data_IF_023454763587
#
_entry.id   IF_023454763587
#
_cell.length_a   1.000
_cell.length_b   1.000
_cell.length_c   1.000
_cell.angle_alpha   90.00
_cell.angle_beta   90.00
_cell.angle_gamma   90.00
#
_symmetry.space_group_name_H-M   'P 1'
#
loop_
_entity.id
_entity.type
_entity.pdbx_description
1 polymer ?
#
# COMPACT_ATOMS: atom_id res chain seq x y z
N UNK A 1 -4.79 10.53 5.07
CA UNK A 1 -3.46 10.87 6.52
C UNK A 1 -3.41 9.66 7.28
N UNK A 2 -1.85 9.63 7.51
CA UNK A 2 -1.70 8.12 8.25
C UNK A 2 -2.32 8.59 9.83
N UNK A 3 -2.72 7.22 9.91
CA UNK A 3 -2.63 7.59 11.45
C UNK A 3 -1.36 6.80 12.02
N UNK A 4 -0.40 6.99 12.96
CA UNK A 4 0.30 6.66 13.03
C UNK A 4 0.67 6.25 15.27
N UNK A 5 0.52 5.42 15.81
CA UNK A 5 0.55 5.38 17.05
C UNK A 5 2.58 5.40 17.82
N UNK A 6 3.59 5.03 16.59
CA UNK A 6 4.57 4.75 16.97
C UNK A 6 5.53 6.23 16.56
N UNK A 7 4.60 7.26 15.85
CA UNK A 7 5.24 8.91 15.91
C UNK A 7 4.76 9.91 16.59
N UNK A 8 5.78 10.04 17.68
CA UNK A 8 5.24 11.06 18.79
C UNK A 8 4.62 12.20 18.62
N UNK A 9 5.24 12.38 17.34
CA UNK A 9 4.91 13.77 16.74
C UNK A 9 4.00 13.79 15.48
N UNK A 10 2.95 15.04 15.13
CA UNK A 10 2.12 14.84 14.19
C UNK A 10 2.93 16.03 13.19
N UNK A 11 2.72 15.06 11.62
CA UNK A 11 3.55 16.09 11.12
C UNK A 11 2.98 15.94 9.01
N UNK A 12 3.38 16.83 8.78
CA UNK A 12 3.01 17.22 7.61
C UNK A 12 3.75 17.42 6.58
N UNK A 13 4.02 17.14 5.11
CA UNK A 13 5.02 16.69 4.14
C UNK A 13 5.08 18.29 4.02
N UNK A 14 6.77 18.68 3.15
CA UNK A 14 6.44 19.88 2.94
C UNK A 14 6.33 20.50 2.12
N UNK A 15 5.87 19.96 0.91
CA UNK A 15 4.88 20.39 -0.44
C UNK A 15 3.43 20.67 0.04
N UNK A 16 2.86 19.79 0.92
CA UNK A 16 1.29 20.34 1.27
C UNK A 16 1.34 21.28 2.70
N UNK A 17 2.99 21.65 2.94
CA UNK A 17 2.91 22.78 3.86
C UNK A 17 3.21 24.32 3.46
N UNK A 18 3.78 24.23 1.92
CA UNK A 18 4.25 25.26 1.30
C UNK A 18 2.90 25.48 0.33
N UNK A 19 1.68 24.68 0.46
CA UNK A 19 0.21 24.92 -0.25
C UNK A 19 -0.56 25.67 0.51
N UNK A 20 -0.35 25.79 2.03
CA UNK A 20 -1.20 26.37 2.72
C UNK A 20 -0.30 27.91 3.46
N UNK A 21 -0.02 28.72 2.43
CA UNK A 21 1.01 29.45 2.52
C UNK A 21 1.12 30.68 3.81
N UNK A 22 -0.20 31.40 4.23
CA UNK A 22 -0.33 31.66 5.36
C UNK A 22 -0.30 31.43 6.64
N UNK A 23 0.53 30.34 6.80
CA UNK A 23 0.72 30.09 8.41
C UNK A 23 2.19 28.88 8.50
N UNK A 24 2.69 28.96 7.49
CA UNK A 24 3.86 28.30 7.76
C UNK A 24 4.80 29.25 8.57
N UNK A 25 5.60 28.81 9.83
CA UNK A 25 6.26 29.44 10.70
C UNK A 25 7.75 28.27 10.61
N UNK A 26 8.45 28.86 9.49
CA UNK A 26 9.95 29.05 9.43
C UNK A 26 10.54 28.88 11.00
N UNK A 27 10.85 27.86 11.01
CA UNK A 27 11.86 27.75 12.19
C UNK A 27 13.18 26.98 12.29
N UNK A 28 14.26 28.01 11.75
CA UNK A 28 15.36 27.25 12.26
C UNK A 28 15.86 26.03 13.52
N UNK A 29 14.96 24.95 12.83
CA UNK A 29 14.82 24.30 14.14
C UNK A 29 16.29 23.38 14.33
N UNK A 30 16.35 23.39 15.65
CA UNK A 30 17.95 22.46 15.74
C UNK A 30 17.37 21.17 16.37
N UNK A 31 16.25 20.66 15.69
CA UNK A 31 15.23 19.33 16.27
C UNK A 31 15.43 18.77 14.89
N UNK A 32 15.86 17.19 14.85
CA UNK A 32 16.04 16.70 13.95
C UNK A 32 15.27 15.31 14.24
N UNK A 33 13.81 15.01 13.60
CA UNK A 33 13.69 13.86 14.40
C UNK A 33 14.35 12.27 14.14
N UNK A 34 14.06 11.00 14.82
CA UNK A 34 14.47 10.04 14.69
C UNK A 34 13.31 9.07 14.17
N UNK A 35 13.99 8.59 13.00
CA UNK A 35 12.34 7.64 12.00
C UNK A 35 13.10 6.14 12.61
N UNK A 36 12.04 5.56 12.27
CA UNK A 36 11.78 4.19 12.71
C UNK A 36 13.12 2.85 12.26
N UNK A 37 13.95 4.02 10.95
CA UNK A 37 15.15 3.27 10.37
C UNK A 37 16.27 3.66 10.69
N UNK A 38 15.90 4.56 12.21
CA UNK A 38 17.03 5.33 13.25
C UNK A 38 18.04 6.57 12.53
N UNK A 39 17.93 6.74 11.22
CA UNK A 39 18.22 8.07 10.71
C UNK A 39 17.82 9.46 11.21
N UNK A 40 18.29 10.12 11.10
CA UNK A 40 17.97 11.39 11.00
C UNK A 40 17.11 12.06 10.12
N UNK A 41 15.71 12.65 10.38
CA UNK A 41 15.09 13.73 9.41
C UNK A 41 14.78 14.91 9.96
N UNK A 42 15.29 15.59 9.01
CA UNK A 42 15.22 17.20 9.60
C UNK A 42 13.69 17.75 9.78
N UNK A 43 13.88 18.69 10.76
CA UNK A 43 12.52 19.56 11.01
C UNK A 43 12.31 20.57 9.92
N UNK A 44 12.23 21.13 9.15
CA UNK A 44 11.79 22.37 8.02
C UNK A 44 10.81 23.73 8.76
N UNK A 45 10.10 23.06 10.48
CA UNK A 45 9.83 24.58 11.05
C UNK A 45 8.52 23.60 11.33
N UNK A 46 7.24 24.80 11.88
CA UNK A 46 5.83 24.49 12.10
C UNK A 46 4.53 24.84 11.51
N UNK A 47 3.98 24.70 11.45
CA UNK A 47 2.36 24.88 11.11
C UNK A 47 1.61 24.80 12.10
N UNK A 48 0.97 26.14 12.38
CA UNK A 48 -0.19 26.02 12.89
C UNK A 48 -1.79 26.28 11.85
N UNK A 49 -2.36 24.58 12.31
CA UNK A 49 -3.18 24.25 11.81
C UNK A 49 -4.09 23.86 12.11
N UNK A 50 -5.56 23.80 11.30
CA UNK A 50 -6.92 22.48 11.48
C UNK A 50 -7.12 21.37 11.09
N UNK A 51 -6.78 20.62 11.89
CA UNK A 51 -6.95 19.09 11.15
C UNK A 51 -8.34 18.59 11.31
N UNK A 52 -9.24 18.51 10.16
CA UNK A 52 -10.39 18.30 10.19
C UNK A 52 -10.31 16.42 9.98
N UNK A 53 -11.23 15.99 11.40
CA UNK A 53 -11.55 15.02 11.67
C UNK A 53 -13.10 14.31 11.79
N UNK A 54 -13.13 13.73 10.35
CA UNK A 54 -14.80 13.37 10.97
C UNK A 54 -15.54 14.99 10.29
N UNK A 55 -16.65 15.41 11.05
CA UNK A 55 -17.30 16.57 11.30
C UNK A 55 -16.40 18.32 12.19
N UNK A 56 -14.95 17.45 12.72
CA UNK A 56 -14.78 18.52 13.49
C UNK A 56 -13.48 18.77 13.48
N UNK A 57 -12.98 19.86 14.03
CA UNK A 57 -11.56 20.49 13.19
C UNK A 57 -11.18 20.67 14.76
N UNK A 58 -10.02 20.32 15.04
CA UNK A 58 -8.61 20.34 15.86
C UNK A 58 -7.54 21.51 15.74
N UNK A 59 -7.41 22.45 16.43
CA UNK A 59 -6.46 23.14 16.03
C UNK A 59 -4.88 22.53 16.53
N UNK A 60 -4.23 22.45 15.88
CA UNK A 60 -2.72 21.65 16.38
C UNK A 60 -1.34 22.21 15.78
N UNK A 61 -0.69 22.66 16.82
CA UNK A 61 0.84 22.77 15.85
C UNK A 61 1.77 21.08 15.29
N UNK A 62 1.69 21.26 14.34
CA UNK A 62 2.00 20.31 13.81
C UNK A 62 3.27 20.34 13.09
N UNK A 63 4.60 19.67 13.00
CA UNK A 63 6.13 19.80 12.39
C UNK A 63 5.85 19.32 11.15
N UNK A 64 7.00 20.16 9.98
CA UNK A 64 7.08 20.18 8.88
C UNK A 64 8.31 19.53 7.96
N UNK A 65 7.99 18.17 7.85
CA UNK A 65 9.13 17.46 7.80
C UNK A 65 9.40 16.91 5.81
N UNK A 66 10.46 16.13 5.66
CA UNK A 66 10.50 15.61 4.27
C UNK A 66 10.00 13.72 4.67
N UNK A 67 8.67 13.64 4.61
CA UNK A 67 8.13 12.12 4.99
C UNK A 67 7.35 11.88 3.77
N UNK A 68 7.02 10.54 3.55
CA UNK A 68 6.59 9.75 2.39
C UNK A 68 4.81 10.26 2.42
N UNK A 69 4.61 10.00 3.55
CA UNK A 69 2.80 10.26 3.68
C UNK A 69 2.49 12.21 3.81
N UNK A 70 1.42 12.30 3.17
CA UNK A 70 0.93 13.85 2.88
C UNK A 70 0.75 14.31 4.52
N UNK A 71 0.39 13.68 5.37
CA UNK A 71 0.27 14.11 6.94
C UNK A 71 -0.01 12.72 7.67
N UNK A 72 0.80 12.75 8.98
CA UNK A 72 0.46 11.65 9.81
C UNK A 72 0.49 11.97 11.48
N UNK A 73 -0.68 11.90 11.80
CA UNK A 73 -1.15 12.36 12.92
C UNK A 73 -0.65 11.25 14.03
N UNK A 74 0.22 12.08 14.90
CA UNK A 74 0.73 10.97 15.66
C UNK A 74 0.31 11.20 17.27
N UNK A 75 1.03 10.73 18.07
CA UNK A 75 0.45 10.55 19.68
C UNK A 75 0.11 11.52 20.40
N UNK A 76 1.25 12.77 19.90
CA UNK A 76 0.78 14.08 21.04
C UNK A 76 -0.64 14.61 20.38
N UNK A 77 -1.22 14.54 18.78
CA UNK A 77 -2.38 15.11 18.35
C UNK A 77 -3.76 13.75 18.95
N UNK A 78 -3.16 12.62 18.72
CA UNK A 78 -4.70 11.58 19.14
C UNK A 78 -4.82 11.35 20.72
N UNK A 79 -3.54 11.66 21.31
CA UNK A 79 -3.58 12.05 23.06
C UNK A 79 -4.32 13.48 23.37
N UNK A 80 -3.88 14.43 23.13
CA UNK A 80 -4.14 15.99 23.39
C UNK A 80 -5.84 16.09 22.98
N UNK A 81 -6.60 15.13 21.74
CA UNK A 81 -7.72 15.77 21.79
C UNK A 81 -8.46 14.22 21.86
N UNK A 82 -8.13 13.05 22.71
CA UNK A 82 -8.69 11.93 23.54
C UNK A 82 -9.09 10.88 22.24
N UNK A 83 -8.51 10.75 21.09
CA UNK A 83 -9.02 9.61 20.55
C UNK A 83 -8.44 8.50 20.60
N UNK A 84 -9.24 7.40 20.62
CA UNK A 84 -8.93 6.32 20.63
C UNK A 84 -9.23 5.53 19.01
N UNK A 85 -8.73 4.70 19.47
CA UNK A 85 -7.98 3.48 18.16
C UNK A 85 -9.38 2.18 18.55
N UNK A 86 -10.30 2.10 17.49
CA UNK A 86 -10.72 0.65 17.66
C UNK A 86 -10.59 -0.07 16.75
N UNK A 87 -9.56 -1.35 16.41
CA UNK A 87 -9.26 -2.12 15.48
C UNK A 87 -10.03 -2.89 15.24
N UNK A 88 -10.75 -3.64 16.12
CA UNK A 88 -11.72 -4.16 16.02
C UNK A 88 -13.22 -4.15 14.79
N UNK A 89 -13.52 -2.87 14.69
CA UNK A 89 -14.20 -2.16 13.95
C UNK A 89 -13.61 -1.05 13.06
N UNK A 90 -12.38 -1.42 13.21
CA UNK A 90 -11.39 -0.31 11.87
C UNK A 90 -11.71 1.10 12.29
N UNK A 91 -11.72 1.94 13.14
CA UNK A 91 -11.91 3.02 12.91
C UNK A 91 -11.33 3.73 14.43
N UNK A 92 -11.69 5.07 14.32
CA UNK A 92 -10.90 6.32 15.34
C UNK A 92 -12.63 6.79 15.68
N UNK A 93 -12.29 7.08 16.82
CA UNK A 93 -13.28 7.84 18.14
C UNK A 93 -13.06 8.86 18.21
N UNK A 94 -13.58 10.36 18.53
CA UNK A 94 -13.22 11.38 19.13
C UNK A 94 -14.74 11.88 19.65
N UNK A 95 -14.63 12.38 20.73
CA UNK A 95 -16.16 13.62 21.34
C UNK A 95 -17.73 12.68 20.65
N UNK A 96 -17.50 11.43 20.49
CA UNK A 96 -18.78 10.69 20.85
C UNK A 96 -19.01 10.63 19.07
N UNK A 97 -17.90 10.88 18.15
CA UNK A 97 -18.29 10.49 16.91
C UNK A 97 -17.21 9.50 16.46
N UNK A 98 -17.61 8.50 15.40
CA UNK A 98 -16.96 7.65 15.09
C UNK A 98 -16.32 7.68 13.53
N UNK A 99 -14.97 8.16 13.09
CA UNK A 99 -14.60 8.10 12.17
C UNK A 99 -14.05 6.73 11.25
N UNK A 100 -14.22 5.85 10.42
CA UNK A 100 -13.86 4.83 9.66
C UNK A 100 -12.46 5.01 9.60
N UNK A 101 -11.62 3.74 9.64
CA UNK A 101 -10.12 4.19 8.71
C UNK A 101 -10.36 3.45 7.62
N UNK A 102 -9.35 3.92 7.20
CA UNK A 102 -9.56 3.13 5.60
C UNK A 102 -8.05 2.08 5.44
N UNK A 103 -7.90 1.21 5.41
CA UNK A 103 -7.16 0.56 5.50
C UNK A 103 -6.34 0.87 3.75
N UNK A 104 -5.59 0.92 3.45
CA UNK A 104 -4.94 0.33 1.98
C UNK A 104 -5.24 -0.83 1.37
N UNK A 105 -5.39 -2.01 2.45
CA UNK A 105 -6.19 -3.27 1.95
C UNK A 105 -7.66 -3.35 1.09
N UNK A 106 -8.24 -2.21 1.93
CA UNK A 106 -9.62 -3.01 2.19
C UNK A 106 -10.14 -2.35 0.59
N UNK A 107 -9.69 -1.62 -0.06
CA UNK A 107 -10.43 -1.14 -1.32
C UNK A 107 -9.51 -1.79 -2.24
N UNK A 108 -8.10 -2.98 -2.12
CA UNK A 108 -7.04 -3.07 -2.70
C UNK A 108 -7.50 -4.88 -2.27
N UNK A 109 -8.23 -5.58 -1.37
CA UNK A 109 -8.88 -6.90 -1.60
C UNK A 109 -9.67 -7.38 -2.15
N UNK A 110 -9.54 -7.12 -3.59
CA UNK A 110 -10.23 -7.47 -5.22
C UNK A 110 -8.95 -7.86 -5.43
N UNK A 111 -8.69 -9.32 -5.55
CA UNK A 111 -8.18 -10.12 -5.95
C UNK A 111 -8.32 -10.21 -7.78
N UNK A 112 -7.44 -9.49 -8.24
CA UNK A 112 -7.90 -9.76 -9.86
C UNK A 112 -7.78 -11.16 -10.51
N UNK A 113 -8.66 -11.66 -11.05
CA UNK A 113 -8.13 -12.97 -11.61
C UNK A 113 -7.78 -12.45 -12.85
N UNK A 114 -6.43 -13.16 -13.41
CA UNK A 114 -5.71 -13.51 -14.58
C UNK A 114 -6.03 -14.76 -15.55
N UNK A 115 -6.50 -14.30 -16.60
CA UNK A 115 -7.28 -15.25 -17.60
C UNK A 115 -6.54 -15.92 -18.46
N UNK A 116 -5.85 -16.84 -18.64
CA UNK A 116 -4.90 -17.58 -19.94
C UNK A 116 -5.22 -17.04 -21.03
N UNK A 117 -4.43 -16.23 -21.88
CA UNK A 117 -4.44 -15.45 -23.22
C UNK A 117 -4.80 -16.79 -24.54
N UNK A 118 -4.35 -17.88 -24.22
CA UNK A 118 -4.49 -18.87 -25.19
C UNK A 118 -4.42 -20.35 -24.65
N UNK A 119 -4.83 -21.32 -25.54
CA UNK A 119 -4.57 -22.51 -24.88
C UNK A 119 -2.82 -22.82 -24.66
N UNK A 120 -2.16 -23.44 -23.72
CA UNK A 120 -1.49 -24.01 -23.25
C UNK A 120 -1.54 -25.53 -22.93
N UNK A 121 -0.21 -25.87 -22.90
CA UNK A 121 -0.14 -27.72 -22.41
C UNK A 121 1.11 -27.04 -21.15
N UNK A 122 0.97 -27.42 -20.30
CA UNK A 122 2.12 -27.61 -19.20
C UNK A 122 2.59 -28.99 -19.28
N UNK A 123 3.71 -29.09 -19.55
CA UNK A 123 4.65 -30.08 -19.53
C UNK A 123 3.64 -31.17 -18.28
N UNK A 124 4.48 -32.47 -18.04
CA UNK A 124 4.60 -33.30 -16.94
C UNK A 124 6.01 -32.72 -16.39
N UNK A 125 5.70 -32.50 -14.85
CA UNK A 125 7.19 -32.45 -13.69
C UNK A 125 7.87 -31.61 -14.50
N UNK A 126 7.67 -30.38 -14.84
CA UNK A 126 7.76 -28.78 -15.53
C UNK A 126 7.82 -28.04 -14.87
N UNK A 127 8.29 -26.55 -15.15
CA UNK A 127 8.20 -25.44 -14.78
C UNK A 127 7.81 -25.03 -16.14
N UNK A 128 6.84 -23.59 -16.46
CA UNK A 128 6.81 -23.21 -17.63
C UNK A 128 6.36 -21.98 -17.35
N UNK A 129 6.22 -20.92 -18.53
CA UNK A 129 5.40 -19.69 -18.36
C UNK A 129 4.29 -19.57 -19.26
N UNK A 130 3.08 -18.99 -18.66
CA UNK A 130 1.81 -19.34 -19.28
C UNK A 130 1.68 -17.51 -19.45
N UNK A 131 1.29 -17.29 -20.34
CA UNK A 131 0.77 -15.83 -20.74
C UNK A 131 -0.62 -15.64 -20.68
N UNK A 132 -0.41 -14.53 -19.34
CA UNK A 132 -2.33 -14.44 -19.05
C UNK A 132 -2.71 -12.77 -18.69
N UNK A 133 -4.12 -12.31 -19.20
CA UNK A 133 -4.40 -11.24 -19.61
C UNK A 133 -5.27 -10.94 -18.22
N UNK A 134 -5.07 -9.94 -17.55
CA UNK A 134 -5.61 -9.15 -16.23
C UNK A 134 -7.25 -8.54 -17.12
N UNK A 135 -8.33 -9.09 -15.54
CA UNK A 135 -9.45 -9.65 -16.17
C UNK A 135 -9.76 -8.14 -15.78
N UNK A 136 -9.35 -7.34 -14.83
CA UNK A 136 -9.93 -5.91 -14.75
C UNK A 136 -8.42 -4.98 -14.97
N UNK A 137 -8.53 -4.17 -15.92
CA UNK A 137 -7.29 -3.36 -16.68
C UNK A 137 -7.95 -1.78 -15.60
N UNK A 138 -6.45 -1.46 -15.38
CA UNK A 138 -6.73 0.27 -15.18
C UNK A 138 -6.51 1.17 -13.82
N UNK A 139 -6.48 0.05 -12.35
CA UNK A 139 -6.71 0.71 -11.23
C UNK A 139 -5.03 0.35 -10.73
N UNK A 140 -4.53 -0.25 -10.87
CA UNK A 140 -2.88 -0.59 -10.40
C UNK A 140 -1.94 -0.69 -11.77
N UNK A 141 -1.08 -0.70 -11.62
CA UNK A 141 0.25 -0.50 -12.42
C UNK A 141 1.16 -2.06 -11.77
N UNK A 142 1.53 -1.98 -11.01
CA UNK A 142 1.94 -3.39 -10.54
C UNK A 142 1.06 -4.69 -9.41
N UNK A 143 1.46 -5.93 -9.51
CA UNK A 143 0.96 -6.83 -8.77
C UNK A 143 1.64 -8.03 -8.45
N UNK A 144 1.30 -8.70 -7.42
CA UNK A 144 2.09 -9.94 -7.22
C UNK A 144 0.72 -11.09 -7.49
N UNK A 145 1.45 -11.87 -8.30
CA UNK A 145 0.44 -13.11 -8.81
C UNK A 145 0.70 -14.22 -7.54
N UNK A 146 -0.68 -15.33 -7.32
CA UNK A 146 -0.56 -15.76 -6.22
C UNK A 146 -1.62 -16.93 -6.66
N UNK A 147 -1.82 -17.79 -6.23
CA UNK A 147 -2.81 -18.93 -6.27
C UNK A 147 -3.55 -18.92 -5.04
N UNK A 148 -4.92 -18.37 -5.14
CA UNK A 148 -5.92 -18.81 -4.55
C UNK A 148 -6.20 -20.06 -4.55
N UNK A 149 -6.67 -20.72 -3.44
CA UNK A 149 -6.63 -22.67 -3.70
C UNK A 149 -7.71 -22.94 -4.34
N UNK A 150 -9.15 -22.37 -4.34
CA UNK A 150 -10.23 -22.25 -4.41
C UNK A 150 -10.40 -22.41 -6.29
N UNK A 151 -8.91 -22.33 -7.03
CA UNK A 151 -8.98 -22.31 -8.44
C UNK A 151 -8.03 -23.59 -9.11
N UNK A 152 -7.93 -24.71 -8.21
CA UNK A 152 -6.45 -25.76 -8.38
C UNK A 152 -7.37 -26.61 -9.34
N UNK A 153 -6.27 -26.69 -10.48
CA UNK A 153 -6.22 -27.99 -11.01
C UNK A 153 -5.27 -28.59 -10.28
N UNK A 154 -6.15 -29.34 -9.56
CA UNK A 154 -4.91 -30.44 -8.30
C UNK A 154 -3.93 -30.86 -9.04
N UNK A 155 -2.70 -29.92 -8.10
CA UNK A 155 -1.31 -30.36 -9.07
C UNK A 155 -0.19 -29.95 -9.67
N UNK A 156 -0.93 -28.74 -10.24
CA UNK A 156 -0.33 -27.36 -10.80
C UNK A 156 -0.45 -26.32 -9.33
N UNK A 157 0.93 -25.70 -9.37
CA UNK A 157 1.32 -24.43 -8.54
C UNK A 157 1.50 -23.45 -9.25
N UNK A 158 1.40 -21.80 -8.69
CA UNK A 158 1.38 -21.15 -9.51
C UNK A 158 2.72 -20.40 -8.68
N UNK A 159 3.98 -19.73 -8.59
CA UNK A 159 4.96 -18.62 -8.25
C UNK A 159 4.50 -17.53 -7.99
N UNK A 160 4.72 -17.20 -6.84
CA UNK A 160 4.55 -15.47 -6.29
C UNK A 160 5.14 -14.45 -7.47
N UNK A 161 4.94 -14.07 -8.36
CA UNK A 161 5.66 -12.76 -9.43
C UNK A 161 5.35 -11.94 -9.44
N UNK A 162 6.31 -10.63 -9.03
CA UNK A 162 5.79 -9.38 -9.38
C UNK A 162 5.44 -9.37 -11.19
N UNK A 163 4.14 -8.52 -11.19
CA UNK A 163 4.03 -7.99 -12.48
C UNK A 163 3.42 -6.79 -12.66
N UNK A 164 3.78 -6.43 -14.19
CA UNK A 164 3.12 -5.13 -14.83
C UNK A 164 2.41 -4.57 -15.22
N UNK A 165 0.69 -4.82 -14.58
CA UNK A 165 -0.57 -4.96 -15.20
C UNK A 165 -0.94 -4.24 -16.62
N UNK A 166 -0.29 -3.12 -16.77
CA UNK A 166 -0.32 -2.14 -18.03
C UNK A 166 0.47 -2.85 -19.21
N UNK A 167 1.03 -4.12 -19.01
CA UNK A 167 1.37 -5.35 -20.40
C UNK A 167 -0.14 -5.54 -20.75
N UNK A 168 0.18 -5.68 -22.15
CA UNK A 168 -0.85 -6.28 -22.78
C UNK A 168 -1.27 -7.80 -22.36
N UNK A 169 0.48 -8.44 -22.02
CA UNK A 169 -0.16 -9.92 -21.86
C UNK A 169 1.38 -9.44 -20.12
N UNK A 170 0.96 -10.74 -19.02
CA UNK A 170 1.83 -10.75 -18.05
C UNK A 170 1.85 -12.21 -18.21
N UNK A 171 3.39 -12.42 -17.95
CA UNK A 171 4.20 -13.75 -17.76
C UNK A 171 3.34 -14.64 -16.48
N UNK A 172 2.54 -15.53 -16.25
CA UNK A 172 2.34 -16.40 -15.43
C UNK A 172 3.33 -17.46 -14.80
N UNK A 173 4.42 -17.74 -13.92
CA UNK A 173 5.40 -18.85 -13.82
C UNK A 173 4.35 -19.78 -13.08
N UNK A 174 4.30 -21.16 -13.74
CA UNK A 174 3.55 -22.99 -13.03
C UNK A 174 4.48 -23.74 -12.95
N UNK A 175 4.33 -24.94 -11.76
CA UNK A 175 5.20 -25.68 -11.89
C UNK A 175 4.02 -27.27 -11.98
N UNK A 176 4.11 -27.74 -12.53
CA UNK A 176 3.00 -29.14 -13.01
C UNK A 176 4.24 -30.31 -12.00
N UNK A 177 3.13 -30.64 -11.24
CA UNK A 177 4.01 -31.90 -9.76
C UNK A 177 3.25 -33.06 -10.49
N UNK A 178 2.04 -33.04 -11.50
CA UNK A 178 1.85 -34.38 -12.12
C UNK A 178 2.78 -35.15 -12.97
N UNK A 179 2.61 -36.26 -13.14
CA UNK A 179 3.48 -37.27 -14.01
C UNK A 179 2.69 -36.96 -15.49
N UNK A 180 1.70 -36.11 -15.59
CA UNK A 180 1.32 -35.95 -16.86
C UNK A 180 0.80 -34.92 -17.07
N UNK A 181 0.62 -33.81 -18.72
CA UNK A 181 0.73 -32.63 -19.25
C UNK A 181 -0.45 -32.78 -18.66
N UNK A 182 -0.89 -30.96 -18.41
CA UNK A 182 -2.38 -30.39 -18.07
C UNK A 182 -2.42 -29.40 -18.97
N UNK A 183 -3.73 -29.22 -19.74
CA UNK A 183 -4.40 -28.31 -20.96
C UNK A 183 -5.05 -27.14 -19.84
N UNK A 184 -4.32 -26.24 -20.12
CA UNK A 184 -5.27 -24.42 -19.20
C UNK A 184 -5.91 -23.97 -20.90
N UNK A 185 -7.36 -23.98 -20.64
CA UNK A 185 -7.77 -23.31 -21.75
C UNK A 185 -8.11 -21.99 -21.86
N UNK A 186 -7.78 -21.06 -23.30
CA UNK A 186 -7.87 -19.92 -23.25
C UNK A 186 -9.57 -19.37 -22.49
N UNK A 187 -8.56 -18.72 -21.75
CA UNK A 187 -9.65 -17.43 -20.80
C UNK A 187 -10.06 -18.02 -19.75
N UNK A 188 -9.52 -19.44 -19.66
CA UNK A 188 -9.08 -20.50 -17.74
C UNK A 188 -8.65 -19.14 -16.91
N UNK A 189 -9.02 -19.25 -15.86
CA UNK A 189 -8.39 -18.50 -14.63
C UNK A 189 -6.90 -19.43 -14.29
N UNK A 190 -5.73 -18.71 -14.72
CA UNK A 190 -4.90 -19.52 -13.85
C UNK A 190 -3.72 -19.23 -13.23
N UNK A 191 -4.18 -17.38 -12.72
CA UNK A 191 -3.97 -17.19 -11.17
C UNK A 191 -4.55 -15.82 -10.90
N UNK A 192 -4.47 -15.51 -9.31
CA UNK A 192 -5.12 -14.59 -8.84
C UNK A 192 -3.86 -13.37 -8.82
N UNK A 193 -3.98 -12.38 -9.01
CA UNK A 193 -2.85 -10.93 -8.21
C UNK A 193 -3.95 -9.90 -7.03
N UNK A 194 -2.59 -10.23 -6.32
CA UNK A 194 -2.60 -8.95 -5.36
C UNK A 194 -1.98 -7.64 -5.87
N UNK A 195 -2.58 -6.85 -5.69
CA UNK A 195 -1.90 -5.24 -6.13
C UNK A 195 -0.89 -4.76 -5.10
N UNK A 196 0.25 -4.40 -5.85
CA UNK A 196 1.03 -3.68 -4.97
C UNK A 196 0.71 -2.31 -4.88
N UNK A 197 0.89 -1.63 -3.71
CA UNK A 197 0.28 -0.37 -2.93
C UNK A 197 1.62 0.48 -3.07
N UNK A 198 2.93 -0.11 -2.85
CA UNK A 198 3.79 0.75 -2.64
C UNK A 198 4.84 0.17 -3.10
N UNK A 199 5.99 1.16 -3.74
CA UNK A 199 7.34 0.07 -4.65
C UNK A 199 8.69 1.18 -4.18
N UNK A 200 9.05 1.13 -2.92
CA UNK A 200 10.29 1.84 -2.44
C UNK A 200 11.63 1.46 -3.13
N UNK A 201 11.91 2.88 -4.09
CA UNK A 201 13.11 2.89 -4.62
C UNK A 201 14.22 2.55 -3.33
N UNK A 202 14.94 1.60 -4.32
CA UNK A 202 16.33 1.05 -3.24
C UNK A 202 17.18 2.30 -2.72
N UNK A 203 17.93 3.28 -1.89
CA UNK A 203 18.53 4.24 -1.62
C UNK A 203 19.82 3.97 -2.66
N UNK A 204 20.43 4.46 -3.62
CA UNK A 204 21.93 4.36 -4.30
C UNK A 204 22.64 4.42 -2.72
N UNK A 205 23.65 3.23 -2.58
CA UNK A 205 24.70 3.46 -1.49
C UNK A 205 25.83 4.10 -2.23
N UNK A 206 25.73 5.40 -2.02
CA UNK A 206 26.96 6.09 -2.83
C UNK A 206 27.72 5.32 -2.23
N UNK A 207 29.11 4.60 -2.85
CA UNK A 207 29.96 3.82 -2.67
C UNK A 207 31.47 5.00 -2.77
#
# INVERSE_FOLDING_TARGET
MLVDTDANVTLVRIDFAQKLKDKFIYTTSNISLKTATGEKAEIHGKLDAAIECGSRKFQNRIYVADITDPCILGLDFLQNFNFRVDLGKNEIRTGGEEIPLFSASAEHSKLYSVLAKEKTIIPARSECLIQGVPEVSGKFRYAVTDFHSQISQKGVLVAATLVDLKREAIPVRVLNLDNKPKTVDKGAVIATCEPVVDIVARPQEFS
#
